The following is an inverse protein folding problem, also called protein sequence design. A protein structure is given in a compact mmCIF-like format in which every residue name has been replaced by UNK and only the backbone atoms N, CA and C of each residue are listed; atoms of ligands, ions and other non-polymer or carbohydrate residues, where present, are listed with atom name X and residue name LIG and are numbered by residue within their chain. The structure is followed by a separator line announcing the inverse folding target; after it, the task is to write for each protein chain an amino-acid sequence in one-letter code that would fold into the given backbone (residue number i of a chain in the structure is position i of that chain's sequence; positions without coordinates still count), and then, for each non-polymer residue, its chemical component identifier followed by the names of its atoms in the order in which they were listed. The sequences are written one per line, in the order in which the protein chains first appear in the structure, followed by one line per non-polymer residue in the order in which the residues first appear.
data_IF_695000348927
#
_entry.id   IF_695000348927
#
_cell.length_a   1.000
_cell.length_b   1.000
_cell.length_c   1.000
_cell.angle_alpha   90.00
_cell.angle_beta   90.00
_cell.angle_gamma   90.00
#
_symmetry.space_group_name_H-M   'P 1'
#
loop_
_entity.id
_entity.type
_entity.pdbx_description
1 polymer ?
#
# COMPACT_ATOMS: atom_id res chain seq x y z
N UNK A 1 2.05 -22.89 -0.15
CA UNK A 1 2.38 -22.50 0.73
C UNK A 1 1.42 -20.86 0.16
N UNK A 2 1.97 -20.96 -1.39
CA UNK A 2 1.65 -19.50 -2.10
C UNK A 2 0.64 -18.74 -2.05
N UNK A 3 -0.65 -19.55 -2.41
CA UNK A 3 -1.59 -19.20 -2.32
C UNK A 3 -2.31 -18.71 -1.44
N UNK A 4 -1.77 -19.14 0.10
CA UNK A 4 -2.16 -18.24 1.48
C UNK A 4 -1.12 -17.12 1.25
N UNK A 5 -0.27 -17.23 0.62
CA UNK A 5 0.41 -15.73 0.93
C UNK A 5 -0.16 -14.64 0.48
N UNK A 6 -0.48 -15.10 -0.86
CA UNK A 6 -1.11 -14.39 -2.27
C UNK A 6 -2.43 -13.76 -1.95
N UNK A 7 -3.16 -14.46 -0.79
CA UNK A 7 -4.65 -14.19 0.07
C UNK A 7 -4.28 -13.08 1.06
N UNK A 8 -3.22 -13.26 2.00
CA UNK A 8 -2.89 -11.93 2.89
C UNK A 8 -2.02 -10.98 2.46
N UNK A 9 -1.81 -10.91 1.19
CA UNK A 9 -0.94 -9.96 0.02
C UNK A 9 -2.20 -8.99 -0.39
N UNK A 10 -3.05 -9.35 -0.75
CA UNK A 10 -4.72 -8.37 -0.95
C UNK A 10 -4.89 -7.89 0.01
N UNK A 11 -5.19 -8.35 1.39
CA UNK A 11 -5.47 -7.56 2.32
C UNK A 11 -4.23 -6.98 2.92
N UNK A 12 -3.19 -6.85 2.85
CA UNK A 12 -2.26 -5.87 3.13
C UNK A 12 -2.21 -4.80 2.54
N UNK A 13 -2.51 -5.30 1.03
CA UNK A 13 -2.29 -4.13 0.05
C UNK A 13 -3.67 -2.93 0.55
N UNK A 14 -5.12 -3.33 0.56
CA UNK A 14 -6.27 -3.12 0.71
C UNK A 14 -6.06 -2.21 2.29
N UNK A 15 -5.31 -2.70 3.23
CA UNK A 15 -5.38 -1.60 4.50
C UNK A 15 -4.23 -0.93 4.37
N UNK A 16 -3.17 -0.66 3.49
CA UNK A 16 -1.98 0.00 3.29
C UNK A 16 -2.82 1.48 2.30
N UNK A 17 -3.24 0.75 1.36
CA UNK A 17 -3.63 1.96 0.33
C UNK A 17 -5.30 2.78 1.35
N UNK A 18 -5.76 2.04 2.40
CA UNK A 18 -6.54 2.83 3.21
C UNK A 18 -5.64 3.41 4.07
N UNK A 19 -4.91 3.17 4.38
CA UNK A 19 -4.24 3.81 5.30
C UNK A 19 -3.89 5.54 4.50
N UNK A 20 -3.04 5.32 3.31
CA UNK A 20 -2.31 6.02 2.41
C UNK A 20 -3.92 7.33 2.19
N UNK A 21 -5.03 6.28 1.73
CA UNK A 21 -5.97 7.27 1.68
C UNK A 21 -6.56 8.59 2.68
N UNK A 22 -6.31 7.61 3.82
CA UNK A 22 -6.92 8.44 5.11
C UNK A 22 -5.63 9.51 5.56
N UNK A 23 -4.21 9.62 4.97
CA UNK A 23 -2.81 10.01 5.05
C UNK A 23 -3.88 11.49 4.48
N UNK A 24 -3.93 10.96 2.90
CA UNK A 24 -4.20 12.19 1.85
C UNK A 24 -5.66 12.90 2.21
N UNK A 25 -6.48 12.03 3.27
CA UNK A 25 -7.52 12.97 3.41
C UNK A 25 -7.41 14.39 4.59
N UNK A 26 -6.76 13.31 5.17
CA UNK A 26 -5.96 14.44 6.67
C UNK A 26 -5.11 15.82 6.27
N UNK A 27 -4.17 15.36 5.14
CA UNK A 27 -3.24 16.28 4.43
C UNK A 27 -4.82 17.42 3.61
N UNK A 28 -5.73 17.36 3.37
CA UNK A 28 -6.59 17.98 2.33
C UNK A 28 -7.50 18.86 3.33
N UNK A 29 -7.51 18.31 5.06
CA UNK A 29 -8.28 19.06 5.66
C UNK A 29 -7.66 20.32 6.25
N UNK A 30 -8.72 21.46 6.26
CA UNK A 30 -8.14 22.80 6.23
C UNK A 30 -7.61 23.20 7.39
N UNK A 31 -7.56 22.33 8.20
CA UNK A 31 -7.23 22.91 9.76
C UNK A 31 -5.73 22.24 9.68
N UNK A 32 -5.34 21.02 9.13
CA UNK A 32 -3.94 20.77 8.69
C UNK A 32 -3.21 21.56 7.91
N UNK A 33 -3.69 21.81 7.02
CA UNK A 33 -3.44 22.80 5.75
C UNK A 33 -2.90 23.96 6.29
N UNK A 34 -3.39 24.44 7.34
CA UNK A 34 -3.23 25.68 7.84
C UNK A 34 -2.03 25.89 9.00
N UNK A 35 -1.40 24.58 9.56
CA UNK A 35 -0.49 24.51 10.03
C UNK A 35 0.65 23.56 9.41
N UNK A 36 1.67 24.07 9.13
CA UNK A 36 2.84 23.49 8.38
C UNK A 36 3.49 22.68 8.40
N UNK A 37 3.93 22.58 10.30
CA UNK A 37 5.05 21.58 10.70
C UNK A 37 3.69 20.26 10.60
N UNK A 38 2.14 19.68 10.78
CA UNK A 38 1.69 19.30 10.26
C UNK A 38 1.58 18.57 9.12
N UNK A 39 1.15 19.58 8.55
CA UNK A 39 1.10 19.06 6.88
C UNK A 39 2.22 18.58 6.42
N UNK A 40 3.67 19.02 7.11
CA UNK A 40 4.86 18.56 6.22
C UNK A 40 5.05 17.14 6.84
N UNK A 41 4.48 16.82 8.01
CA UNK A 41 4.87 15.18 8.73
C UNK A 41 3.36 14.36 7.88
N UNK A 42 2.40 14.97 7.34
CA UNK A 42 1.31 14.39 6.81
C UNK A 42 1.87 13.72 5.14
N UNK A 43 2.61 14.79 4.92
CA UNK A 43 2.85 14.45 3.70
C UNK A 43 4.36 13.21 3.76
N UNK A 44 5.20 13.52 4.72
CA UNK A 44 6.40 12.30 5.00
C UNK A 44 5.40 10.50 5.38
N UNK A 45 4.29 11.02 5.69
CA UNK A 45 3.67 9.99 6.10
C UNK A 45 2.86 9.19 4.96
N UNK A 46 2.43 10.17 4.11
CA UNK A 46 1.66 9.85 2.21
C UNK A 46 3.07 9.05 1.75
N UNK A 47 4.14 9.44 1.84
CA UNK A 47 5.53 9.06 1.24
C UNK A 47 5.66 7.51 1.58
N UNK A 48 5.63 7.90 2.51
CA UNK A 48 6.03 6.34 3.76
C UNK A 48 4.86 5.21 2.98
N UNK A 49 3.84 5.74 3.20
CA UNK A 49 2.77 4.97 2.65
C UNK A 49 2.81 4.14 1.55
N UNK A 50 3.10 5.25 0.79
CA UNK A 50 2.98 4.91 -0.62
C UNK A 50 3.98 3.86 -1.39
N UNK A 51 4.98 4.24 -0.18
CA UNK A 51 6.31 2.90 -0.41
C UNK A 51 5.87 1.88 -0.09
N UNK A 52 4.96 1.53 0.93
CA UNK A 52 4.96 0.13 1.48
C UNK A 52 3.44 -0.66 0.56
N UNK A 53 3.11 0.50 0.10
CA UNK A 53 1.51 0.06 -1.26
C UNK A 53 2.67 -0.68 -2.19
N UNK A 54 3.75 0.36 -2.76
CA UNK A 54 4.40 0.12 -3.82
C UNK A 54 5.33 -1.20 -3.79
N UNK A 55 5.89 -1.19 -2.58
CA UNK A 55 6.39 -2.33 -1.92
C UNK A 55 5.44 -4.29 -2.48
N UNK A 56 4.38 -3.83 -1.76
CA UNK A 56 3.56 -4.84 -1.53
C UNK A 56 2.89 -4.94 -2.77
N UNK A 57 2.92 -4.52 -3.80
CA UNK A 57 2.43 -4.64 -5.19
C UNK A 57 3.10 -5.57 -5.76
N UNK A 58 4.10 -5.23 -6.28
CA UNK A 58 5.45 -5.65 -6.31
C UNK A 58 5.87 -7.08 -6.10
N UNK A 59 5.91 -7.62 -4.66
CA UNK A 59 5.39 -8.70 -4.10
C UNK A 59 4.25 -9.72 -4.79
N UNK A 60 3.32 -8.98 -4.64
CA UNK A 60 1.93 -9.32 -4.97
C UNK A 60 2.06 -10.13 -6.45
N UNK A 61 2.84 -9.32 -7.41
CA UNK A 61 3.04 -9.62 -8.77
C UNK A 61 3.72 -10.46 -9.03
N UNK A 62 4.58 -10.58 -8.33
CA UNK A 62 5.93 -11.84 -8.01
C UNK A 62 5.59 -12.93 -7.81
N UNK A 63 4.05 -12.96 -6.58
CA UNK A 63 3.01 -14.16 -6.83
C UNK A 63 2.53 -14.90 -7.42
N UNK A 64 1.50 -13.98 -7.85
CA UNK A 64 0.85 -13.83 -9.37
C UNK A 64 1.73 -14.26 -10.29
N UNK A 65 2.85 -14.14 -10.88
CA UNK A 65 3.65 -14.63 -11.74
C UNK A 65 4.27 -16.41 -11.48
N UNK A 66 4.62 -16.66 -10.03
CA UNK A 66 4.84 -17.46 -9.83
C UNK A 66 3.71 -18.59 -9.90
N UNK A 67 2.92 -18.35 -9.38
CA UNK A 67 1.28 -18.89 -9.45
C UNK A 67 1.16 -19.26 -10.95
N UNK A 68 0.83 -18.54 -11.81
CA UNK A 68 0.97 -18.64 -13.38
C UNK A 68 1.51 -19.63 -14.13
N UNK A 69 2.80 -19.80 -13.39
CA UNK A 69 3.85 -20.40 -14.25
C UNK A 69 3.83 -22.23 -13.54
N UNK A 70 3.33 -21.95 -12.16
CA UNK A 70 3.16 -23.56 -11.35
C UNK A 70 1.77 -24.14 -12.58
N UNK A 71 0.80 -23.15 -12.43
CA UNK A 71 -0.39 -23.62 -13.64
C UNK A 71 -0.33 -23.78 -14.93
N UNK A 72 0.91 -23.15 -15.79
CA UNK A 72 1.23 -23.10 -17.30
C UNK A 72 2.21 -25.11 -16.87
N UNK A 73 2.57 -25.18 -16.46
CA UNK A 73 3.91 -26.29 -15.63
C UNK A 73 3.57 -27.53 -15.49
N UNK A 74 1.75 -27.76 -15.27
CA UNK A 74 1.03 -28.76 -14.39
C UNK A 74 0.23 -29.73 -15.81
#
# INVERSE_FOLDING_TARGET
KEVRELEGMEAAIQKAEKTLESLTAQAHNPENVANAAKLSSLYAEIAAAQEVVDKLFVRWQELETLKTDLENES
#
